data_IF_699188369976
#
_entry.id   IF_699188369976
#
_cell.length_a   1.000
_cell.length_b   1.000
_cell.length_c   1.000
_cell.angle_alpha   90.00
_cell.angle_beta   90.00
_cell.angle_gamma   90.00
#
_symmetry.space_group_name_H-M   'P 1'
#
loop_
_entity.id
_entity.type
_entity.pdbx_description
1 polymer ?
#
# COMPACT_ATOMS: atom_id res chain seq x y z
N UNK A 1 -8.56 -6.33 -25.52
CA UNK A 1 -9.54 -5.83 -24.25
C UNK A 1 -7.39 -5.08 -23.83
N UNK A 2 -7.93 -3.62 -24.44
CA UNK A 2 -6.58 -3.06 -24.00
C UNK A 2 -6.31 -2.66 -22.65
N UNK A 3 -5.14 -3.22 -22.18
CA UNK A 3 -4.64 -3.20 -20.59
C UNK A 3 -4.08 -1.56 -20.34
N UNK A 4 -4.69 -0.61 -20.17
CA UNK A 4 -4.32 0.48 -20.17
C UNK A 4 -3.19 0.74 -19.46
N UNK A 5 -1.85 1.30 -19.21
CA UNK A 5 -0.54 1.80 -18.06
C UNK A 5 -1.24 2.11 -17.15
N UNK A 6 -0.56 2.10 -16.14
CA UNK A 6 -1.02 3.13 -14.84
C UNK A 6 -0.09 4.52 -15.06
N UNK A 7 -0.94 5.41 -14.61
CA UNK A 7 -0.70 6.99 -14.41
C UNK A 7 -0.69 7.57 -13.65
N UNK A 8 0.23 8.10 -13.39
CA UNK A 8 -0.38 9.48 -12.06
C UNK A 8 -1.41 10.49 -11.99
N UNK A 9 -2.08 10.86 -11.45
CA UNK A 9 -2.84 11.63 -10.94
C UNK A 9 -2.91 12.73 -10.09
N UNK A 10 -2.68 13.99 -10.33
CA UNK A 10 -2.21 15.54 -9.91
C UNK A 10 -3.53 16.28 -9.62
N UNK A 11 -3.88 15.97 -8.28
CA UNK A 11 -4.99 16.53 -7.59
C UNK A 11 -4.51 18.07 -7.04
N UNK A 12 -5.20 19.56 -7.67
CA UNK A 12 -5.04 20.38 -6.62
C UNK A 12 -5.97 20.57 -5.85
N UNK A 13 -5.34 20.37 -4.00
CA UNK A 13 -5.50 20.61 -3.23
C UNK A 13 -6.56 21.75 -3.12
N UNK A 14 -8.11 21.91 -2.33
CA UNK A 14 -8.78 23.20 -2.65
C UNK A 14 -7.95 23.39 -0.82
N UNK A 15 -8.29 24.70 -0.75
CA UNK A 15 -7.79 25.41 0.59
C UNK A 15 -8.42 25.82 1.64
N UNK A 16 -10.10 25.05 1.57
CA UNK A 16 -10.89 25.37 2.31
C UNK A 16 -11.72 23.89 2.83
N UNK A 17 -10.85 22.65 3.09
CA UNK A 17 -11.19 21.06 2.63
C UNK A 17 -11.03 20.87 4.15
N UNK A 18 -12.19 20.41 4.79
CA UNK A 18 -12.30 19.88 6.21
C UNK A 18 -11.44 18.47 6.22
N UNK A 19 -10.45 18.47 7.53
CA UNK A 19 -9.57 16.78 7.66
C UNK A 19 -10.67 15.66 7.09
N UNK A 20 -12.12 15.75 7.35
CA UNK A 20 -13.02 14.48 7.21
C UNK A 20 -13.24 14.14 5.58
N UNK A 21 -12.95 15.58 4.50
CA UNK A 21 -13.23 15.86 3.07
C UNK A 21 -11.93 15.52 2.72
N UNK A 22 -10.91 15.47 3.50
CA UNK A 22 -9.36 15.34 2.30
C UNK A 22 -9.52 13.81 1.82
N UNK A 23 -9.86 12.55 2.62
CA UNK A 23 -9.88 11.24 2.67
C UNK A 23 -10.78 10.74 1.55
N UNK A 24 -12.35 11.42 1.07
CA UNK A 24 -12.89 11.66 0.01
C UNK A 24 -12.38 12.07 -1.21
N UNK A 25 -11.63 13.49 -1.01
CA UNK A 25 -10.81 13.90 -2.43
C UNK A 25 -9.22 13.35 -2.12
N UNK A 26 -8.84 12.73 -1.66
CA UNK A 26 -7.47 11.91 -1.74
C UNK A 26 -8.10 10.28 -2.29
N UNK A 27 -8.74 10.35 -3.54
CA UNK A 27 -8.92 8.49 -4.03
C UNK A 27 -6.81 8.62 -4.64
N UNK A 28 -6.93 7.54 -4.90
CA UNK A 28 -6.24 6.70 -5.25
C UNK A 28 -5.29 7.66 -6.62
N UNK A 29 -4.14 7.79 -6.05
CA UNK A 29 -3.47 8.67 -7.03
C UNK A 29 -2.46 7.65 -8.44
N UNK A 30 -3.23 6.63 -8.45
CA UNK A 30 -2.91 5.83 -9.65
C UNK A 30 -3.77 5.41 -10.59
N UNK A 31 -4.10 5.59 -11.22
CA UNK A 31 -5.06 5.12 -12.42
C UNK A 31 -4.80 4.02 -13.86
N UNK A 32 -5.30 3.03 -13.76
CA UNK A 32 -5.09 1.62 -14.35
C UNK A 32 -4.61 0.82 -13.40
N UNK A 33 -3.94 -0.68 -14.62
CA UNK A 33 -2.85 -1.65 -13.91
C UNK A 33 -2.17 -1.45 -13.86
N UNK A 34 -1.11 -2.42 -13.46
CA UNK A 34 0.52 -2.61 -13.94
C UNK A 34 0.28 -3.73 -15.02
N UNK A 35 0.84 -2.95 -16.02
CA UNK A 35 1.41 -3.70 -17.37
C UNK A 35 2.00 -5.30 -16.81
N UNK A 36 2.41 -6.15 -17.16
CA UNK A 36 2.80 -7.59 -16.81
C UNK A 36 4.61 -7.66 -16.69
N UNK A 37 4.84 -6.81 -17.46
CA UNK A 37 7.03 -6.54 -17.49
C UNK A 37 6.84 -5.77 -15.69
N UNK A 38 6.14 -4.94 -15.36
CA UNK A 38 5.85 -3.87 -14.29
C UNK A 38 5.37 -4.76 -13.04
N UNK A 39 4.29 -5.65 -13.21
CA UNK A 39 3.54 -6.16 -12.41
C UNK A 39 5.18 -7.38 -11.96
N UNK A 40 5.56 -8.55 -12.77
CA UNK A 40 6.47 -9.12 -12.26
C UNK A 40 7.94 -8.68 -11.62
N UNK A 41 7.91 -7.09 -12.15
CA UNK A 41 9.13 -6.35 -11.51
C UNK A 41 9.39 -6.01 -9.91
N UNK A 42 7.56 -6.00 -9.63
CA UNK A 42 7.04 -5.19 -8.39
C UNK A 42 7.01 -6.73 -7.79
N UNK A 43 6.48 -7.65 -8.31
CA UNK A 43 6.63 -9.02 -7.07
C UNK A 43 8.09 -9.74 -7.27
N UNK A 44 8.52 -9.44 -7.91
CA UNK A 44 10.18 -9.90 -7.53
C UNK A 44 10.60 -9.33 -6.70
N UNK A 45 10.70 -7.57 -6.80
CA UNK A 45 11.24 -6.66 -5.72
C UNK A 45 10.57 -6.74 -4.29
N UNK A 46 9.49 -6.80 -4.36
CA UNK A 46 8.38 -7.42 -3.35
C UNK A 46 8.89 -9.08 -2.83
N UNK A 47 9.11 -9.63 -3.43
CA UNK A 47 9.64 -11.05 -3.25
C UNK A 47 10.76 -11.49 -2.11
N UNK A 48 11.63 -10.58 -2.46
CA UNK A 48 12.90 -10.29 -1.95
C UNK A 48 12.85 -9.58 -0.75
N UNK A 49 12.48 -8.89 -0.85
CA UNK A 49 12.33 -7.83 0.73
C UNK A 49 11.26 -8.90 1.77
N UNK A 50 10.63 -9.68 1.20
CA UNK A 50 9.49 -10.50 2.02
C UNK A 50 10.66 -12.08 2.25
N UNK A 51 11.62 -12.06 1.71
CA UNK A 51 12.77 -13.12 2.22
C UNK A 51 13.37 -12.95 3.23
N UNK A 52 14.16 -11.33 3.10
CA UNK A 52 14.68 -11.08 3.99
C UNK A 52 14.00 -10.91 5.47
N UNK A 53 12.44 -10.32 5.23
CA UNK A 53 11.49 -10.06 6.62
C UNK A 53 11.78 -11.54 7.37
N UNK A 54 11.38 -12.66 6.45
CA UNK A 54 11.24 -13.86 6.72
C UNK A 54 12.42 -14.14 7.21
N UNK A 55 13.50 -14.29 7.06
CA UNK A 55 14.79 -14.68 7.63
C UNK A 55 15.01 -14.07 8.89
N UNK A 56 14.85 -12.78 8.89
CA UNK A 56 14.80 -12.22 10.22
C UNK A 56 13.92 -12.36 11.12
N UNK A 57 12.85 -13.15 11.04
CA UNK A 57 11.49 -13.72 11.81
C UNK A 57 12.19 -14.93 12.33
N UNK A 58 12.25 -15.49 11.42
CA UNK A 58 12.94 -16.78 11.45
C UNK A 58 14.03 -16.82 12.79
N UNK A 59 15.15 -16.10 12.57
CA UNK A 59 16.09 -16.05 13.43
C UNK A 59 15.89 -15.27 14.60
N UNK A 60 14.90 -14.38 15.03
CA UNK A 60 14.19 -14.05 16.23
C UNK A 60 13.44 -15.15 16.62
N UNK A 61 13.05 -16.46 16.09
CA UNK A 61 11.96 -16.89 16.34
C UNK A 61 10.60 -16.29 16.39
N UNK A 62 10.50 -15.50 15.68
CA UNK A 62 9.07 -14.90 15.14
C UNK A 62 8.17 -15.35 14.48
N UNK A 63 6.81 -15.58 14.23
CA UNK A 63 6.13 -16.03 13.12
C UNK A 63 6.12 -14.29 12.35
N UNK A 64 6.25 -14.52 10.65
CA UNK A 64 5.68 -13.43 10.45
C UNK A 64 4.51 -12.64 9.94
N UNK A 65 3.66 -13.93 10.23
CA UNK A 65 2.16 -14.04 9.79
C UNK A 65 1.36 -13.36 11.08
N UNK A 66 2.32 -13.85 12.00
CA UNK A 66 1.35 -13.41 13.44
C UNK A 66 1.42 -11.72 13.69
N UNK A 67 3.17 -11.59 13.01
CA UNK A 67 3.17 -10.13 13.62
C UNK A 67 2.56 -8.72 12.16
N UNK A 68 2.35 -9.89 11.11
CA UNK A 68 1.73 -8.98 9.91
C UNK A 68 -0.08 -8.70 10.85
N UNK A 69 -0.85 -9.68 10.94
CA UNK A 69 -1.92 -9.59 12.10
C UNK A 69 -2.29 -8.45 13.05
N UNK A 70 -1.21 -8.81 13.94
CA UNK A 70 -0.94 -7.78 15.34
C UNK A 70 -0.59 -6.56 14.76
N UNK A 71 -0.08 -5.65 13.91
CA UNK A 71 0.26 -4.81 13.02
C UNK A 71 -1.41 -4.19 11.84
N UNK A 72 -1.92 -5.24 11.65
CA UNK A 72 -2.84 -5.20 11.23
C UNK A 72 -4.37 -4.44 11.67
N UNK A 73 -4.53 -5.51 13.16
CA UNK A 73 -5.51 -4.88 13.82
C UNK A 73 -5.22 -3.23 14.66
N UNK A 74 -3.33 -3.41 14.78
CA UNK A 74 -3.26 -2.00 15.33
C UNK A 74 -3.47 -0.92 14.38
N UNK A 75 -3.73 -0.81 13.11
CA UNK A 75 -4.41 0.15 11.57
C UNK A 75 -5.58 0.18 11.82
N UNK A 76 -6.37 -0.91 12.37
CA UNK A 76 -8.00 -0.96 11.79
C UNK A 76 -8.11 -0.48 13.52
N UNK A 77 -7.49 0.19 14.43
CA UNK A 77 -7.95 0.54 15.31
C UNK A 77 -7.97 2.73 15.55
N UNK A 78 -7.01 2.61 14.39
CA UNK A 78 -6.43 3.99 14.15
C UNK A 78 -7.58 4.41 13.29
N UNK A 79 -8.37 3.71 12.48
CA UNK A 79 -9.25 4.19 11.49
C UNK A 79 -9.20 5.41 10.95
N UNK A 80 -9.73 6.47 12.03
CA UNK A 80 -10.24 7.90 12.00
C UNK A 80 -9.25 8.78 11.33
N UNK A 81 -7.92 8.40 11.75
CA UNK A 81 -6.31 8.80 11.46
C UNK A 81 -5.41 8.49 9.75
N UNK A 82 -6.53 6.80 9.79
CA UNK A 82 -5.50 6.17 8.32
C UNK A 82 -6.25 6.98 7.18
N UNK A 83 -5.37 7.41 6.82
CA UNK A 83 -5.68 8.44 5.39
C UNK A 83 -5.24 7.59 4.11
N UNK A 84 -5.12 6.57 4.13
CA UNK A 84 -4.72 5.66 2.97
C UNK A 84 -6.28 5.37 2.18
#
# INVERSE_FOLDING_TARGET
>A
MAASALKPKNKKIPQDISLLEIKEYFGSHLNGELCPSCREMVETEFGKTLFYMAALCNLLNLNLYDLFLKEHSKLSTLRIFNLT
#
